data_IF_013087256493
#
_entry.id   IF_013087256493
#
_cell.length_a   1.000
_cell.length_b   1.000
_cell.length_c   1.000
_cell.angle_alpha   90.00
_cell.angle_beta   90.00
_cell.angle_gamma   90.00
#
_symmetry.space_group_name_H-M   'P 1'
#
loop_
_entity.id
_entity.type
_entity.pdbx_description
1 polymer ?
#
# COMPACT_ATOMS: atom_id res chain seq x y z
N UNK A 1 -11.64 26.93 -9.69
CA UNK A 1 -12.41 25.92 -8.41
C UNK A 1 -14.11 26.01 -8.26
N UNK A 2 -14.60 27.31 -8.41
CA UNK A 2 -15.80 27.35 -8.48
C UNK A 2 -16.71 26.23 -9.09
N UNK A 3 -16.92 25.77 -9.93
CA UNK A 3 -17.74 24.63 -10.27
C UNK A 3 -17.42 23.39 -10.55
N UNK A 4 -15.96 23.06 -9.58
CA UNK A 4 -16.53 21.39 -8.78
C UNK A 4 -16.81 21.55 -7.55
N UNK A 5 -17.13 22.38 -6.59
CA UNK A 5 -18.26 22.51 -5.72
C UNK A 5 -19.22 22.68 -5.64
N UNK A 6 -19.78 23.43 -6.80
CA UNK A 6 -21.19 22.96 -7.43
C UNK A 6 -22.07 21.28 -7.65
N UNK A 7 -20.95 20.75 -7.74
CA UNK A 7 -21.68 19.46 -8.12
C UNK A 7 -21.05 18.20 -7.13
N UNK A 8 -20.90 18.78 -5.83
CA UNK A 8 -21.27 17.72 -4.75
C UNK A 8 -19.47 17.01 -4.88
N UNK A 9 -18.44 17.71 -5.48
CA UNK A 9 -16.86 17.22 -5.87
C UNK A 9 -16.32 17.63 -4.94
N UNK A 10 -16.57 18.51 -4.16
CA UNK A 10 -15.76 19.68 -3.44
C UNK A 10 -14.78 19.13 -2.23
N UNK A 11 -15.46 18.01 -1.51
CA UNK A 11 -14.58 17.16 -0.10
C UNK A 11 -15.29 16.05 -0.30
N UNK A 12 -14.03 15.42 0.03
CA UNK A 12 -13.80 14.02 0.43
C UNK A 12 -14.79 13.48 1.89
N UNK A 13 -15.89 13.00 1.77
CA UNK A 13 -16.73 13.02 3.38
C UNK A 13 -16.17 11.50 4.29
N UNK A 14 -16.35 11.64 5.15
CA UNK A 14 -15.52 10.48 6.10
C UNK A 14 -15.91 9.13 5.70
N UNK A 15 -17.42 8.94 5.46
CA UNK A 15 -18.09 7.59 4.93
C UNK A 15 -16.98 7.61 3.27
N UNK A 16 -17.08 7.80 2.51
CA UNK A 16 -15.85 7.85 1.40
C UNK A 16 -14.60 7.31 1.59
N UNK A 17 -14.01 8.38 2.24
CA UNK A 17 -12.64 8.08 2.77
C UNK A 17 -12.59 6.65 3.32
N UNK A 18 -13.47 6.09 4.32
CA UNK A 18 -13.44 4.79 4.89
C UNK A 18 -13.55 3.65 3.93
N UNK A 19 -14.48 3.90 2.58
CA UNK A 19 -15.10 3.06 2.10
C UNK A 19 -13.97 2.77 0.76
N UNK A 20 -13.26 3.90 0.58
CA UNK A 20 -11.87 3.86 -0.57
C UNK A 20 -10.61 3.24 0.21
N UNK A 21 -10.37 3.41 1.23
CA UNK A 21 -9.54 2.75 2.29
C UNK A 21 -10.01 0.92 2.40
N UNK A 22 -10.87 1.06 2.79
CA UNK A 22 -11.28 -0.57 2.70
C UNK A 22 -11.62 -1.15 1.71
N UNK A 23 -12.04 -0.36 0.68
CA UNK A 23 -11.73 -1.19 -1.08
C UNK A 23 -10.39 -1.39 -1.29
N UNK A 24 -9.81 -0.35 -0.95
CA UNK A 24 -8.25 -0.24 -1.44
C UNK A 24 -7.14 -1.52 -0.67
N UNK A 25 -7.54 -1.70 0.41
CA UNK A 25 -7.15 -3.13 1.31
C UNK A 25 -7.74 -4.56 0.98
N UNK A 26 -9.16 -4.46 0.66
CA UNK A 26 -9.56 -5.81 0.17
C UNK A 26 -8.91 -6.36 -1.57
N UNK A 27 -9.09 -5.00 -2.12
CA UNK A 27 -8.45 -5.45 -3.69
C UNK A 27 -7.09 -5.80 -3.67
N UNK A 28 -5.89 -4.31 -3.31
CA UNK A 28 -4.79 -4.98 -3.55
C UNK A 28 -4.01 -6.27 -2.30
N UNK A 29 -4.80 -6.45 -1.50
CA UNK A 29 -4.88 -7.95 -0.48
C UNK A 29 -4.93 -9.06 -1.40
N UNK A 30 -6.07 -9.25 -2.47
CA UNK A 30 -6.25 -10.05 -2.98
C UNK A 30 -5.60 -10.11 -4.09
N UNK A 31 -5.03 -9.09 -5.15
CA UNK A 31 -4.25 -8.85 -5.59
C UNK A 31 -2.61 -9.47 -5.70
N UNK A 32 -2.41 -9.13 -4.07
CA UNK A 32 -1.04 -9.87 -3.39
C UNK A 32 -1.06 -11.03 -3.40
N UNK A 33 -2.31 -11.92 -3.23
CA UNK A 33 -2.54 -13.29 -2.84
C UNK A 33 -2.36 -13.60 -3.87
N UNK A 34 -2.87 -13.36 -5.42
CA UNK A 34 -2.39 -13.77 -6.65
C UNK A 34 -1.20 -13.63 -7.04
N UNK A 35 -0.35 -12.61 -6.22
CA UNK A 35 1.10 -12.36 -7.05
C UNK A 35 1.99 -13.62 -5.97
N UNK A 36 1.85 -13.24 -5.01
CA UNK A 36 2.32 -14.71 -3.73
C UNK A 36 2.01 -15.92 -4.33
N UNK A 37 1.26 -16.81 -4.99
CA UNK A 37 0.96 -17.81 -6.06
C UNK A 37 2.38 -18.04 -7.05
N UNK A 38 2.42 -16.92 -7.78
CA UNK A 38 3.72 -17.00 -8.33
C UNK A 38 5.28 -17.51 -7.54
N UNK A 39 5.36 -17.68 -6.28
CA UNK A 39 6.25 -17.95 -5.39
C UNK A 39 6.53 -19.49 -5.04
N UNK A 40 5.81 -20.01 -5.40
CA UNK A 40 5.42 -21.52 -5.51
C UNK A 40 6.77 -22.14 -5.70
N UNK A 41 7.58 -21.83 -6.73
CA UNK A 41 8.92 -22.71 -6.64
C UNK A 41 9.90 -22.52 -6.11
N UNK A 42 10.04 -21.19 -4.72
CA UNK A 42 11.09 -20.68 -3.98
C UNK A 42 10.85 -21.79 -3.17
N UNK A 43 11.88 -22.26 -2.37
CA UNK A 43 12.11 -22.89 -1.03
C UNK A 43 11.74 -22.35 -0.15
N UNK A 44 10.68 -23.07 0.45
CA UNK A 44 10.61 -22.45 2.06
C UNK A 44 11.05 -21.57 2.80
N UNK A 45 12.24 -21.33 2.88
CA UNK A 45 12.94 -20.50 3.68
C UNK A 45 12.87 -19.20 3.10
N UNK A 46 13.00 -19.35 1.77
CA UNK A 46 13.25 -17.80 0.83
C UNK A 46 11.52 -17.38 0.01
N UNK A 47 10.25 -18.31 0.71
CA UNK A 47 9.04 -17.72 0.39
C UNK A 47 8.69 -17.39 2.00
N UNK A 48 9.47 -17.81 2.83
CA UNK A 48 8.46 -17.49 4.47
C UNK A 48 9.01 -16.14 4.21
N UNK A 49 10.20 -15.64 3.81
CA UNK A 49 11.29 -14.38 3.96
C UNK A 49 10.88 -13.24 2.94
N UNK A 50 10.15 -14.10 1.59
CA UNK A 50 9.42 -13.25 0.83
C UNK A 50 7.99 -12.92 1.75
N UNK A 51 7.06 -13.53 1.99
CA UNK A 51 6.30 -13.49 3.13
C UNK A 51 6.35 -12.66 3.99
N UNK A 52 7.31 -12.50 4.91
CA UNK A 52 7.40 -11.29 5.83
C UNK A 52 7.36 -10.46 5.53
N UNK A 53 8.15 -10.29 4.78
CA UNK A 53 9.00 -8.59 4.08
C UNK A 53 7.52 -8.14 3.23
N UNK A 54 6.63 -8.97 2.25
CA UNK A 54 5.32 -8.63 2.03
C UNK A 54 4.46 -7.82 3.11
N UNK A 55 3.76 -8.89 4.00
CA UNK A 55 3.30 -8.39 4.68
C UNK A 55 3.68 -7.13 5.47
N UNK A 56 5.20 -6.90 6.15
CA UNK A 56 5.51 -6.11 7.00
C UNK A 56 5.39 -4.63 5.99
N UNK A 57 5.52 -4.73 4.52
CA UNK A 57 5.07 -3.57 3.60
C UNK A 57 3.62 -3.49 3.60
N UNK A 58 3.27 -4.29 3.38
CA UNK A 58 1.23 -4.41 3.51
C UNK A 58 0.84 -3.03 5.06
N UNK A 59 1.51 -3.86 5.99
CA UNK A 59 0.87 -3.02 7.58
C UNK A 59 1.44 -1.95 7.62
N UNK A 60 3.10 -1.66 6.79
CA UNK A 60 3.50 -0.13 6.67
C UNK A 60 2.53 0.96 5.70
N UNK A 61 1.79 0.34 4.53
CA UNK A 61 0.65 0.92 3.65
C UNK A 61 -0.16 1.46 4.40
N UNK A 62 -0.50 0.42 5.55
CA UNK A 62 -1.80 0.33 6.12
C UNK A 62 -1.44 1.56 7.44
N UNK A 63 -0.41 1.80 7.77
CA UNK A 63 0.28 2.84 9.00
C UNK A 63 -0.59 4.59 8.13
N UNK A 64 -0.21 3.97 7.16
CA UNK A 64 -0.47 5.41 6.16
C UNK A 64 -1.44 6.77 6.49
N UNK A 65 -2.59 5.71 6.49
CA UNK A 65 -4.11 6.14 6.89
C UNK A 65 -4.53 5.94 8.11
N UNK A 66 -4.05 4.84 8.76
CA UNK A 66 -4.41 4.75 10.26
C UNK A 66 -3.78 5.34 11.61
N UNK A 67 -2.55 6.62 10.83
CA UNK A 67 -1.76 6.89 12.06
C UNK A 67 -1.53 8.54 12.17
N UNK A 68 -1.47 8.45 13.13
CA UNK A 68 -1.11 10.89 13.23
C UNK A 68 -0.23 11.09 12.45
N UNK A 69 1.04 10.26 12.03
CA UNK A 69 2.06 10.47 11.62
C UNK A 69 2.72 10.03 10.16
N UNK A 70 1.18 9.92 9.56
CA UNK A 70 1.00 9.57 8.42
C UNK A 70 1.89 10.34 7.49
N UNK A 71 2.86 10.74 7.02
CA UNK A 71 3.65 11.47 6.80
C UNK A 71 4.95 10.62 6.54
N UNK A 72 5.45 10.29 7.83
CA UNK A 72 6.85 9.57 8.29
C UNK A 72 6.40 8.03 7.87
N UNK A 73 5.17 7.53 8.10
CA UNK A 73 5.19 6.30 7.69
C UNK A 73 4.86 5.96 6.16
N UNK A 74 4.10 7.25 5.04
CA UNK A 74 4.46 7.48 3.46
C UNK A 74 5.95 7.24 3.17
N UNK A 75 6.59 8.22 3.38
CA UNK A 75 8.01 8.38 3.60
C UNK A 75 9.08 6.68 3.72
N UNK A 76 8.04 6.37 4.52
CA UNK A 76 9.16 4.94 5.19
C UNK A 76 8.36 3.97 4.43
N UNK A 77 6.81 3.81 4.30
CA UNK A 77 6.60 2.71 2.93
C UNK A 77 7.07 3.00 1.37
N UNK A 78 6.91 4.46 1.15
CA UNK A 78 8.13 4.36 -0.29
C UNK A 78 9.48 4.10 -0.05
N UNK A 79 10.15 4.19 0.64
CA UNK A 79 11.33 3.63 0.97
C UNK A 79 11.52 2.33 0.90
N UNK A 80 10.94 1.98 2.03
CA UNK A 80 10.52 -0.04 1.82
C UNK A 80 10.34 -0.17 0.47
N UNK A 81 8.82 0.27 -0.17
CA UNK A 81 8.68 -0.35 -1.59
C UNK A 81 9.68 -0.15 -2.51
N UNK A 82 10.64 0.83 -2.66
CA UNK A 82 11.81 1.00 -3.36
C UNK A 82 13.17 0.19 -3.06
N UNK A 83 13.23 0.10 -1.90
CA UNK A 83 14.25 -1.04 -1.36
C UNK A 83 14.30 -2.25 -1.02
N UNK A 84 12.67 -2.66 -1.10
CA UNK A 84 12.27 -4.05 -1.12
C UNK A 84 13.25 -4.87 -2.06
N UNK A 85 13.05 -4.74 -3.43
CA UNK A 85 14.17 -5.71 -3.93
C UNK A 85 15.23 -5.75 -3.60
N UNK A 86 15.91 -4.57 -3.30
CA UNK A 86 17.82 -5.03 -2.85
C UNK A 86 17.54 -5.61 -1.78
N UNK A 87 17.05 -5.67 -0.50
CA UNK A 87 16.59 -6.27 0.57
C UNK A 87 16.58 -7.75 0.68
N UNK A 88 15.49 -8.14 -0.19
CA UNK A 88 15.24 -9.51 -0.45
C UNK A 88 16.27 -9.97 -1.56
N UNK A 89 17.25 -9.33 -2.19
CA UNK A 89 18.45 -10.31 -3.32
C UNK A 89 19.48 -10.16 -2.46
N UNK A 90 19.61 -9.67 -1.11
CA UNK A 90 20.62 -9.87 -0.27
C UNK A 90 20.23 -10.90 0.57
N UNK A 91 18.92 -11.59 1.04
CA UNK A 91 18.87 -12.11 1.77
C UNK A 91 17.92 -13.27 1.74
N UNK A 92 17.97 -13.79 0.09
CA UNK A 92 17.15 -14.87 -0.52
C UNK A 92 18.54 -15.57 -1.05
N UNK A 93 18.33 -17.01 -1.18
CA UNK A 93 19.22 -17.55 -2.28
C UNK A 93 19.36 -16.93 -3.36
N UNK A 94 21.04 -17.34 -4.06
CA UNK A 94 21.71 -16.53 -4.99
C UNK A 94 20.56 -17.44 -6.40
N UNK A 95 20.03 -16.61 -7.30
CA UNK A 95 19.09 -16.99 -8.27
C UNK A 95 17.54 -17.07 -7.85
N UNK A 96 17.30 -16.90 -6.23
CA UNK A 96 16.02 -16.83 -6.01
C UNK A 96 15.08 -15.95 -7.15
N UNK A 97 14.17 -16.12 -7.88
CA UNK A 97 12.85 -15.53 -8.92
C UNK A 97 11.95 -15.16 -7.90
N UNK A 98 12.03 -13.63 -7.74
CA UNK A 98 10.74 -12.89 -7.50
C UNK A 98 9.74 -12.76 -7.99
N UNK A 99 8.28 -12.32 -7.70
CA UNK A 99 7.54 -12.28 -8.67
C UNK A 99 7.70 -10.92 -9.01
N UNK A 100 7.82 -10.52 -10.39
CA UNK A 100 7.85 -9.00 -11.22
C UNK A 100 7.21 -8.20 -10.94
N UNK A 101 5.92 -8.29 -10.47
CA UNK A 101 4.47 -8.02 -10.23
C UNK A 101 4.73 -7.48 -8.80
N UNK A 102 5.46 -7.97 -7.74
CA UNK A 102 5.41 -7.80 -6.01
C UNK A 102 5.72 -6.04 -6.41
N UNK A 103 6.94 -5.42 -6.77
CA UNK A 103 7.44 -4.26 -6.18
C UNK A 103 5.90 -3.07 -7.20
N UNK A 104 5.92 -3.67 -8.16
CA UNK A 104 4.57 -2.04 -8.60
C UNK A 104 3.11 -2.39 -8.19
N UNK A 105 2.73 -3.86 -7.64
CA UNK A 105 1.34 -3.51 -6.81
C UNK A 105 1.62 -3.37 -5.51
N UNK A 106 2.89 -3.21 -4.49
CA UNK A 106 3.03 -2.40 -3.62
C UNK A 106 2.86 -0.77 -3.54
N UNK A 107 3.79 -0.31 -4.89
CA UNK A 107 4.04 1.11 -5.03
C UNK A 107 2.36 1.42 -5.43
N UNK A 108 1.60 0.67 -6.49
CA UNK A 108 0.14 1.36 -6.70
C UNK A 108 -0.37 1.53 -5.44
N UNK A 109 -0.24 0.62 -5.11
CA UNK A 109 -1.07 0.63 -3.88
C UNK A 109 -0.99 1.92 -2.34
N UNK A 110 0.45 1.95 -2.38
CA UNK A 110 1.14 2.80 -1.75
C UNK A 110 0.94 4.73 -2.40
N UNK A 111 0.73 4.33 -3.55
CA UNK A 111 0.52 5.87 -4.45
C UNK A 111 -0.87 6.22 -4.44
N UNK A 112 -2.08 5.25 -4.36
CA UNK A 112 -3.26 5.18 -4.58
C UNK A 112 -4.00 5.38 -2.93
N UNK A 113 -2.94 4.74 -1.41
CA UNK A 113 -3.19 5.03 -0.41
C UNK A 113 -2.83 6.99 0.03
N UNK A 114 -1.99 6.92 -0.63
CA UNK A 114 -1.12 8.45 -0.12
C UNK A 114 -2.42 9.13 -1.03
N UNK A 115 -2.94 9.42 -2.19
CA UNK A 115 -3.63 9.89 -2.54
C UNK A 115 -4.61 10.51 -2.49
N UNK A 116 -5.44 9.15 -1.65
CA UNK A 116 -6.66 9.45 -0.70
C UNK A 116 -6.48 9.79 0.59
N UNK A 117 -5.39 9.50 0.97
CA UNK A 117 -4.64 10.15 2.26
C UNK A 117 -4.68 11.68 2.28
N UNK A 118 -4.12 12.74 1.53
CA UNK A 118 -3.80 13.63 1.18
C UNK A 118 -5.00 14.63 0.35
N UNK A 119 -6.04 14.06 0.30
CA UNK A 119 -6.92 14.60 -0.68
C UNK A 119 -7.75 15.33 0.16
N UNK A 120 -8.34 16.52 -0.40
CA UNK A 120 -9.14 17.38 0.71
C UNK A 120 -10.33 16.60 1.35
N UNK A 121 -10.37 16.78 2.44
CA UNK A 121 -11.74 16.07 2.98
C UNK A 121 -12.62 17.04 3.53
N UNK A 122 -13.88 16.88 4.16
CA UNK A 122 -14.84 17.58 5.04
C UNK A 122 -14.19 17.62 6.32
N UNK A 123 -14.04 18.73 7.06
CA UNK A 123 -13.25 19.13 8.09
C UNK A 123 -14.99 18.58 8.82
N UNK A 124 -14.73 17.89 9.48
CA UNK A 124 -15.86 17.38 10.78
C UNK A 124 -16.17 18.80 11.54
N UNK A 125 -17.35 19.33 11.26
CA UNK A 125 -17.66 20.62 12.67
C UNK A 125 -18.10 19.99 13.57
N UNK A 126 -16.92 20.12 14.55
CA UNK A 126 -16.88 19.93 15.86
C UNK A 126 -18.65 20.20 15.96
N UNK A 127 -19.54 19.81 16.12
CA UNK A 127 -21.04 20.16 16.74
C UNK A 127 -20.38 20.27 18.43
#
# INVERSE_FOLDING_TARGET
MKLLDRIGLGRMSHGEYRANLNGLGIFFGAVLGFVMASTETLGTRDYTLVLVGTASMVITILYVSSSKQRLAYALLAAAGVALMPLALKILLTPGAQLPVQLQPTLAVWLAMTVAIEFAPRETEKKG
#
